data_IF_121944434907
#
_entry.id   IF_121944434907
#
_cell.length_a   1.000
_cell.length_b   1.000
_cell.length_c   1.000
_cell.angle_alpha   90.00
_cell.angle_beta   90.00
_cell.angle_gamma   90.00
#
_symmetry.space_group_name_H-M   'P 1'
#
loop_
_entity.id
_entity.type
_entity.pdbx_description
1 polymer ?
#
# COMPACT_ATOMS: atom_id res chain seq x y z
N UNK A 1 -9.55 -3.12 -8.46
CA UNK A 1 -9.17 -1.90 -6.80
C UNK A 1 -7.75 -2.27 -6.44
N UNK A 2 -7.31 -3.19 -6.88
CA UNK A 2 -5.85 -3.40 -6.45
C UNK A 2 -4.83 -2.37 -6.55
N UNK A 3 -4.81 -1.50 -7.25
CA UNK A 3 -3.87 -0.66 -7.83
C UNK A 3 -3.90 0.72 -6.65
N UNK A 4 -4.88 1.10 -6.23
CA UNK A 4 -5.22 2.16 -5.78
C UNK A 4 -5.33 1.92 -3.84
N UNK A 5 -5.56 0.38 -3.75
CA UNK A 5 -5.60 -0.38 -2.27
C UNK A 5 -4.27 0.19 -1.97
N UNK A 6 -2.94 -0.47 -3.49
CA UNK A 6 -1.66 0.31 -2.47
C UNK A 6 -1.50 1.89 -2.20
N UNK A 7 -1.97 2.48 -3.00
CA UNK A 7 -2.29 3.84 -2.42
C UNK A 7 -3.09 3.90 -1.11
N UNK A 8 -4.14 3.47 -1.03
CA UNK A 8 -4.98 3.38 0.10
C UNK A 8 -4.39 2.82 1.74
N UNK A 9 -4.26 1.32 0.93
CA UNK A 9 -3.72 0.84 2.15
C UNK A 9 -2.13 1.52 2.22
N UNK A 10 -1.67 2.06 3.53
CA UNK A 10 0.20 2.31 3.17
C UNK A 10 0.20 1.32 3.11
N UNK A 11 1.12 0.87 2.02
CA UNK A 11 2.30 0.15 2.38
C UNK A 11 2.64 -0.06 3.58
N UNK A 12 2.93 -1.29 4.36
CA UNK A 12 3.74 -1.03 5.02
C UNK A 12 5.18 -0.58 5.11
N UNK A 13 5.34 1.07 4.82
CA UNK A 13 6.31 1.64 4.80
C UNK A 13 7.55 1.13 5.49
N UNK A 14 7.81 0.16 5.45
CA UNK A 14 8.33 -1.00 6.57
C UNK A 14 10.10 -0.99 5.53
N UNK A 15 10.08 -0.51 4.31
CA UNK A 15 11.26 -0.16 3.87
C UNK A 15 12.05 0.93 4.66
N UNK A 16 12.90 0.31 5.85
CA UNK A 16 13.74 1.67 6.46
C UNK A 16 14.49 2.27 4.78
N UNK A 17 13.96 3.22 4.72
CA UNK A 17 14.63 4.15 3.73
C UNK A 17 16.63 4.11 4.01
N UNK A 18 17.24 3.48 3.21
CA UNK A 18 18.26 3.00 3.30
C UNK A 18 19.11 4.83 3.36
N UNK A 19 19.72 4.88 4.99
CA UNK A 19 19.88 6.22 5.06
C UNK A 19 21.31 6.57 3.73
N UNK A 20 21.33 7.80 3.42
CA UNK A 20 21.83 7.91 2.43
C UNK A 20 23.59 7.54 3.22
N UNK A 21 24.53 7.12 2.29
CA UNK A 21 25.21 6.75 2.86
C UNK A 21 26.17 7.87 2.90
N UNK A 22 26.42 8.40 4.36
CA UNK A 22 27.80 9.67 4.69
C UNK A 22 28.79 9.07 4.04
N UNK A 23 29.52 9.71 4.00
CA UNK A 23 31.18 9.43 2.86
C UNK A 23 32.01 9.22 4.37
N UNK A 24 33.00 7.98 3.80
CA UNK A 24 33.87 7.34 4.67
C UNK A 24 34.35 7.90 5.53
N UNK A 25 33.87 7.54 6.63
CA UNK A 25 34.77 7.77 7.90
C UNK A 25 33.85 7.42 9.04
N UNK A 26 35.35 6.91 10.32
CA UNK A 26 35.60 5.81 10.90
C UNK A 26 34.18 5.72 11.65
N UNK A 27 34.35 4.19 12.00
CA UNK A 27 33.61 3.58 13.17
C UNK A 27 32.88 3.87 13.58
N UNK A 28 31.24 4.09 12.83
CA UNK A 28 29.76 4.35 13.27
C UNK A 28 29.40 2.93 14.13
N UNK A 29 29.44 2.48 15.25
CA UNK A 29 28.96 1.57 15.86
C UNK A 29 26.78 1.32 15.42
N UNK A 30 26.24 0.40 15.18
CA UNK A 30 25.38 0.16 14.30
C UNK A 30 24.32 1.32 15.19
N UNK A 31 23.54 2.62 14.50
CA UNK A 31 22.71 2.61 15.60
C UNK A 31 21.61 2.05 15.78
N UNK A 32 21.24 1.29 17.18
CA UNK A 32 20.49 1.00 17.60
C UNK A 32 19.28 1.40 17.36
N UNK A 33 18.11 0.89 16.70
CA UNK A 33 16.96 0.49 16.21
C UNK A 33 15.96 0.79 17.78
N UNK A 34 15.70 1.73 17.73
CA UNK A 34 14.52 2.26 18.79
C UNK A 34 13.36 1.82 18.33
N UNK A 35 12.41 1.38 19.51
CA UNK A 35 10.79 1.02 19.20
C UNK A 35 10.05 2.40 19.10
N UNK A 36 9.45 1.88 18.22
CA UNK A 36 8.61 3.19 17.78
C UNK A 36 7.31 2.92 17.22
N UNK A 37 5.84 3.50 17.91
CA UNK A 37 4.60 3.40 17.92
C UNK A 37 4.32 4.58 16.82
N UNK A 38 3.21 4.30 15.71
CA UNK A 38 2.52 5.20 15.31
C UNK A 38 1.37 4.98 14.96
N UNK A 39 0.49 5.86 15.23
CA UNK A 39 -0.91 5.85 15.02
C UNK A 39 -1.43 6.84 13.78
N UNK A 40 -2.30 6.17 13.19
CA UNK A 40 -2.53 7.42 11.41
C UNK A 40 -4.42 7.31 11.71
N UNK A 41 -4.92 8.79 11.75
CA UNK A 41 -6.43 8.73 11.88
C UNK A 41 -6.97 9.57 10.58
N UNK A 42 -7.44 8.82 9.79
CA UNK A 42 -7.59 9.40 8.17
C UNK A 42 -8.78 9.07 7.50
N UNK A 43 -8.97 10.05 6.41
CA UNK A 43 -10.33 9.79 5.65
C UNK A 43 -10.07 10.09 4.46
N UNK A 44 -10.57 9.18 3.32
CA UNK A 44 -10.78 9.91 1.51
C UNK A 44 -11.91 9.82 1.71
N UNK A 45 -12.00 10.71 0.17
CA UNK A 45 -13.12 11.31 -0.66
C UNK A 45 -12.66 11.34 -2.04
N UNK A 46 -13.64 10.82 -2.52
CA UNK A 46 -13.65 10.54 -4.27
C UNK A 46 -14.76 10.50 -4.87
N UNK A 47 -15.25 11.41 -5.83
CA UNK A 47 -15.85 11.71 -6.55
C UNK A 47 -15.81 10.84 -7.62
N UNK A 48 -17.24 10.42 -7.55
CA UNK A 48 -16.94 9.12 -9.13
C UNK A 48 -17.97 9.92 -10.29
N UNK A 49 -18.03 10.12 -11.40
CA UNK A 49 -18.75 10.55 -12.53
C UNK A 49 -19.65 9.21 -12.77
N UNK A 50 -20.79 9.60 -14.34
CA UNK A 50 -21.53 8.71 -14.71
C UNK A 50 -22.87 8.49 -13.50
N UNK A 51 -23.15 9.14 -13.34
CA UNK A 51 -24.02 9.41 -11.99
C UNK A 51 -23.94 8.24 -10.52
N UNK A 52 -22.95 7.94 -10.80
CA UNK A 52 -22.50 6.95 -9.36
C UNK A 52 -21.94 7.74 -8.24
N UNK A 53 -22.85 7.56 -7.24
CA UNK A 53 -22.73 7.39 -5.89
C UNK A 53 -21.07 7.79 -5.67
N UNK A 54 -20.40 8.69 -4.78
CA UNK A 54 -19.00 9.27 -3.96
C UNK A 54 -18.34 8.04 -3.51
N UNK A 55 -17.04 7.77 -3.41
CA UNK A 55 -16.71 6.90 -2.53
C UNK A 55 -15.98 7.57 -1.39
N UNK A 56 -16.15 6.94 0.10
CA UNK A 56 -16.02 7.64 1.29
C UNK A 56 -14.86 6.47 1.78
N UNK A 57 -14.06 6.83 2.50
CA UNK A 57 -13.09 5.78 3.28
C UNK A 57 -13.09 6.30 4.77
N UNK A 58 -12.96 6.10 5.85
CA UNK A 58 -12.37 5.94 7.04
C UNK A 58 -11.56 5.14 7.70
N UNK A 59 -10.56 5.86 8.75
CA UNK A 59 -9.69 4.74 9.14
C UNK A 59 -8.84 5.06 9.95
N UNK A 60 -8.70 3.88 10.71
CA UNK A 60 -7.39 4.16 11.94
C UNK A 60 -6.49 2.98 11.57
N UNK A 61 -5.60 3.72 11.60
CA UNK A 61 -4.02 2.41 11.32
C UNK A 61 -3.16 3.01 12.76
N UNK A 62 -2.32 1.34 13.63
CA UNK A 62 -1.85 1.12 14.31
C UNK A 62 -0.44 0.34 13.62
N UNK A 63 0.67 1.43 13.85
CA UNK A 63 1.96 0.39 13.31
C UNK A 63 3.08 0.61 14.48
N UNK A 64 3.95 -0.53 14.91
CA UNK A 64 4.89 -0.60 16.28
C UNK A 64 5.86 -1.16 15.52
N UNK A 65 7.38 -0.77 15.27
CA UNK A 65 8.92 -0.58 14.77
C UNK A 65 9.18 -1.28 16.09
N UNK A 66 9.68 -2.82 16.15
CA UNK A 66 10.22 -3.29 17.04
C UNK A 66 11.95 -2.78 17.24
N UNK A 67 12.65 -2.88 18.08
CA UNK A 67 14.11 -2.56 18.29
C UNK A 67 14.86 -3.56 17.35
N UNK A 68 14.17 -4.99 17.90
CA UNK A 68 15.02 -6.19 16.16
C UNK A 68 14.78 -5.60 14.80
N UNK A 69 13.81 -4.67 14.24
CA UNK A 69 13.09 -3.97 13.32
C UNK A 69 12.33 -4.78 12.34
N UNK A 70 11.46 -5.69 12.95
CA UNK A 70 10.21 -6.17 12.77
C UNK A 70 9.36 -4.90 12.74
N UNK A 71 8.20 -5.00 12.22
CA UNK A 71 6.55 -4.32 12.09
C UNK A 71 5.81 -4.90 11.99
N UNK A 72 4.71 -4.57 13.07
CA UNK A 72 3.39 -5.30 13.29
C UNK A 72 2.67 -3.87 12.88
N UNK A 73 1.78 -3.84 12.30
CA UNK A 73 0.36 -2.98 11.88
C UNK A 73 -1.11 -3.45 11.75
N UNK A 74 -1.80 -2.70 12.10
CA UNK A 74 -3.19 -3.15 11.99
C UNK A 74 -3.76 -2.03 11.30
N UNK A 75 -5.14 -1.84 10.55
CA UNK A 75 -5.76 -1.00 10.54
C UNK A 75 -7.20 -1.49 10.41
N UNK A 76 -8.42 -0.48 10.99
CA UNK A 76 -9.54 -0.66 11.17
C UNK A 76 -9.98 -0.02 10.12
N UNK A 77 -11.41 0.35 8.87
CA UNK A 77 -11.64 1.09 8.51
C UNK A 77 -13.26 0.97 7.57
N UNK A 78 -14.05 2.04 7.51
CA UNK A 78 -14.91 2.11 7.31
C UNK A 78 -15.50 2.70 5.21
N UNK A 79 -15.47 1.64 4.58
CA UNK A 79 -15.20 1.58 3.35
C UNK A 79 -16.61 2.04 2.76
N UNK A 80 -17.24 3.27 2.39
CA UNK A 80 -18.41 3.09 1.18
C UNK A 80 -18.49 3.59 0.01
N UNK A 81 -18.75 2.68 -0.58
CA UNK A 81 -19.07 2.65 -2.82
C UNK A 81 -20.21 2.32 -2.54
N UNK A 82 -20.45 2.83 -4.23
CA UNK A 82 -21.79 2.10 -4.91
C UNK A 82 -23.18 2.20 -3.64
N UNK A 83 -23.21 3.06 -2.47
CA UNK A 83 -24.13 3.71 -1.52
C UNK A 83 -23.79 2.33 -0.52
N UNK A 84 -23.31 1.60 -0.59
CA UNK A 84 -22.76 0.33 0.69
C UNK A 84 -21.58 0.46 1.65
N UNK A 85 -21.63 0.06 2.40
CA UNK A 85 -20.39 0.00 3.52
C UNK A 85 -20.26 -0.73 4.04
N UNK A 86 -18.65 -1.10 4.14
CA UNK A 86 -18.14 -2.52 4.83
C UNK A 86 -17.24 -1.92 5.40
N UNK A 87 -17.29 -2.28 6.78
CA UNK A 87 -16.39 -2.67 7.78
C UNK A 87 -14.88 -3.39 7.35
N UNK A 88 -13.84 -2.57 7.51
CA UNK A 88 -12.81 -3.76 7.29
C UNK A 88 -11.44 -3.83 8.11
N UNK A 89 -11.15 -5.20 8.34
CA UNK A 89 -9.81 -5.11 9.25
C UNK A 89 -8.88 -6.01 9.06
N UNK A 90 -7.54 -5.29 8.90
CA UNK A 90 -6.30 -5.57 8.34
C UNK A 90 -5.23 -5.56 9.49
N UNK A 91 -4.67 -6.77 10.13
CA UNK A 91 -3.12 -6.45 10.11
C UNK A 91 -2.49 -7.19 9.25
N UNK A 92 -1.12 -7.58 10.10
CA UNK A 92 -0.11 -7.23 9.19
C UNK A 92 1.70 -7.46 9.75
N UNK A 93 2.43 -7.94 9.39
CA UNK A 93 3.47 -8.26 10.08
C UNK A 93 4.71 -8.45 8.95
N UNK A 94 6.03 -7.55 8.95
CA UNK A 94 7.01 -7.44 8.64
C UNK A 94 8.15 -7.86 9.47
N UNK A 95 9.27 -8.74 8.91
CA UNK A 95 10.29 -9.43 9.54
C UNK A 95 10.93 -9.78 8.63
N UNK A 96 12.59 -9.34 8.63
CA UNK A 96 14.10 -9.54 8.30
C UNK A 96 14.17 -11.04 8.80
N UNK A 97 14.68 -12.00 7.94
CA UNK A 97 14.38 -13.37 8.18
C UNK A 97 16.08 -13.81 8.26
N UNK A 98 16.93 -12.65 7.97
CA UNK A 98 18.16 -12.86 8.67
C UNK A 98 19.01 -12.04 9.36
N UNK A 99 20.05 -11.70 9.88
CA UNK A 99 21.13 -10.59 10.38
C UNK A 99 21.19 -9.77 9.49
N UNK A 100 21.57 -10.06 8.33
CA UNK A 100 22.16 -8.88 7.55
C UNK A 100 20.55 -8.18 6.72
N UNK A 101 20.07 -8.97 7.02
CA UNK A 101 18.67 -7.77 6.68
C UNK A 101 18.59 -8.05 4.72
N UNK A 102 19.28 -8.69 4.50
CA UNK A 102 19.18 -9.46 2.83
C UNK A 102 17.90 -10.09 2.25
N UNK A 103 17.44 -10.80 3.10
CA UNK A 103 15.70 -11.27 3.00
C UNK A 103 15.08 -10.42 4.06
N UNK A 104 13.55 -10.61 3.71
CA UNK A 104 12.29 -10.07 4.38
C UNK A 104 11.22 -11.15 4.04
N UNK A 105 10.29 -10.79 4.93
CA UNK A 105 9.02 -11.38 4.66
C UNK A 105 8.06 -10.52 5.29
N UNK A 106 7.04 -9.91 4.42
CA UNK A 106 5.49 -9.83 4.77
C UNK A 106 4.17 -10.35 5.17
N UNK A 107 3.95 -10.58 5.60
CA UNK A 107 2.29 -11.10 5.93
C UNK A 107 1.30 -10.16 5.91
N UNK A 108 -0.11 -10.08 5.45
CA UNK A 108 -1.09 -9.88 5.76
C UNK A 108 -2.89 -10.97 5.65
N UNK A 109 -3.35 -10.79 6.72
CA UNK A 109 -4.47 -10.83 6.95
C UNK A 109 -5.97 -10.06 6.85
N UNK A 110 -6.53 -9.74 6.55
CA UNK A 110 -7.68 -8.93 6.53
C UNK A 110 -9.11 -9.67 5.80
N UNK A 111 -10.37 -9.03 6.27
CA UNK A 111 -11.75 -9.61 6.00
C UNK A 111 -12.67 -8.10 6.39
N UNK A 112 -13.26 -8.61 5.64
CA UNK A 112 -14.90 -7.55 6.01
C UNK A 112 -16.17 -8.57 6.54
N UNK A 113 -16.60 -7.98 7.59
CA UNK A 113 -18.04 -8.88 8.33
C UNK A 113 -19.12 -9.12 7.22
N UNK A 114 -19.39 -7.72 6.65
CA UNK A 114 -20.34 -7.27 5.79
C UNK A 114 -19.65 -8.29 4.29
N UNK A 115 -18.87 -7.80 3.70
CA UNK A 115 -18.42 -8.70 2.83
C UNK A 115 -19.23 -8.12 1.20
N UNK A 116 -19.74 -7.19 1.04
CA UNK A 116 -20.75 -6.85 0.07
C UNK A 116 -19.95 -6.36 -0.92
N UNK A 117 -18.86 -5.44 -1.08
CA UNK A 117 -17.89 -5.14 -1.79
C UNK A 117 -16.48 -5.71 -1.99
N UNK A 118 -15.95 -5.79 -0.72
CA UNK A 118 -14.67 -5.81 0.25
C UNK A 118 -14.63 -7.92 0.06
N UNK A 119 -14.04 -8.31 -0.36
CA UNK A 119 -13.38 -9.65 0.01
C UNK A 119 -13.88 -10.01 1.64
N UNK A 120 -14.51 -11.40 1.80
CA UNK A 120 -14.93 -11.71 2.99
C UNK A 120 -13.23 -11.85 3.79
N UNK A 121 -11.91 -12.57 3.48
CA UNK A 121 -11.12 -12.89 3.61
C UNK A 121 -10.28 -12.58 2.37
N UNK A 122 -9.12 -12.05 2.93
CA UNK A 122 -7.55 -11.80 2.48
C UNK A 122 -6.32 -11.79 2.98
N UNK A 123 -5.44 -12.68 2.58
CA UNK A 123 -4.47 -13.00 2.83
C UNK A 123 -3.40 -12.70 1.83
N UNK A 124 -2.24 -12.49 2.25
CA UNK A 124 -0.72 -12.21 1.30
C UNK A 124 0.49 -12.41 2.11
N UNK A 125 0.99 -12.80 1.47
CA UNK A 125 2.70 -13.19 1.89
C UNK A 125 3.77 -12.82 0.36
N UNK A 126 4.50 -12.29 1.33
CA UNK A 126 5.76 -11.22 0.58
C UNK A 126 6.76 -11.76 0.43
N UNK A 127 7.84 -12.21 -0.30
CA UNK A 127 9.43 -11.80 0.37
C UNK A 127 9.65 -10.83 -0.71
N UNK A 128 10.94 -10.33 0.24
CA UNK A 128 11.86 -9.24 -0.58
C UNK A 128 13.47 -9.98 -0.37
N UNK A 129 14.13 -9.46 -1.41
CA UNK A 129 15.65 -9.22 -1.44
C UNK A 129 16.32 -8.50 -1.04
N UNK A 130 17.27 -7.72 -0.69
CA UNK A 130 18.27 -6.73 -1.50
C UNK A 130 19.19 -7.50 -2.00
N UNK A 131 19.14 -6.80 -3.36
CA UNK A 131 20.97 -7.14 -3.77
C UNK A 131 21.49 -6.13 -3.65
N UNK A 132 21.41 -5.79 -2.79
CA UNK A 132 22.99 -4.61 -2.26
C UNK A 132 22.43 -3.44 -3.55
N UNK A 133 23.36 -2.43 -2.99
CA UNK A 133 23.32 -1.08 -4.47
C UNK A 133 21.99 -0.06 -4.70
N UNK A 134 20.90 -0.38 -3.52
CA UNK A 134 19.95 0.44 -3.19
C UNK A 134 18.90 -0.87 -3.72
N UNK A 135 19.16 -1.95 -4.47
CA UNK A 135 18.05 -2.73 -5.46
C UNK A 135 17.62 -3.99 -4.26
N UNK A 136 16.49 -3.49 -4.81
CA UNK A 136 15.52 -4.68 -4.34
C UNK A 136 14.40 -5.45 -5.20
N UNK A 137 14.42 -6.21 -4.86
CA UNK A 137 13.28 -7.34 -5.84
C UNK A 137 12.38 -8.05 -4.73
N UNK A 138 10.84 -8.34 -5.36
CA UNK A 138 10.23 -8.86 -4.57
C UNK A 138 8.83 -9.92 -5.71
N UNK A 139 8.96 -10.85 -4.76
CA UNK A 139 7.67 -11.72 -5.16
C UNK A 139 6.60 -12.03 -4.00
N UNK A 140 5.46 -11.99 -4.52
CA UNK A 140 4.22 -12.24 -3.09
C UNK A 140 3.03 -13.11 -4.22
N UNK A 141 1.97 -13.72 -2.75
CA UNK A 141 0.83 -13.90 -3.52
C UNK A 141 -0.25 -13.54 -2.81
N UNK A 142 -1.23 -12.75 -3.09
CA UNK A 142 -2.30 -12.68 -2.56
C UNK A 142 -3.85 -13.32 -2.93
N UNK A 143 -4.49 -14.21 -1.75
CA UNK A 143 -5.60 -14.88 -2.17
C UNK A 143 -6.78 -14.19 -1.18
N UNK A 144 -7.78 -13.86 -2.24
CA UNK A 144 -8.71 -13.03 -1.83
C UNK A 144 -10.14 -13.84 -2.46
N UNK A 145 -10.87 -14.05 -1.11
CA UNK A 145 -12.40 -14.97 -1.00
C UNK A 145 -13.51 -13.73 -1.20
N UNK A 146 -14.27 -13.86 -1.93
CA UNK A 146 -15.37 -13.39 -1.97
C UNK A 146 -16.81 -14.56 -1.66
N UNK A 147 -17.82 -13.53 -1.54
CA UNK A 147 -18.97 -14.66 -1.91
C UNK A 147 -19.26 -15.83 -2.66
N UNK A 148 -18.76 -15.55 -3.80
CA UNK A 148 -18.97 -15.97 -4.66
C UNK A 148 -17.79 -16.30 -5.36
N UNK A 149 -16.39 -15.80 -5.46
CA UNK A 149 -15.16 -15.48 -5.96
C UNK A 149 -14.48 -15.86 -5.19
N UNK A 150 -13.02 -16.60 -6.07
CA UNK A 150 -11.54 -16.49 -5.55
C UNK A 150 -11.07 -15.58 -6.30
N UNK A 151 -10.30 -14.88 -6.02
CA UNK A 151 -8.94 -14.37 -6.77
C UNK A 151 -7.41 -14.38 -6.45
N UNK A 152 -6.98 -14.75 -6.99
CA UNK A 152 -5.67 -15.14 -6.81
C UNK A 152 -4.96 -13.87 -7.47
N UNK A 153 -3.98 -13.57 -7.02
CA UNK A 153 -2.90 -12.44 -7.76
C UNK A 153 -1.43 -12.93 -6.79
N UNK A 154 -0.65 -13.12 -7.67
CA UNK A 154 1.49 -12.37 -7.98
C UNK A 154 1.23 -11.52 -7.88
N UNK A 155 1.91 -10.98 -7.13
CA UNK A 155 3.17 -9.43 -7.23
C UNK A 155 4.46 -9.74 -7.11
N UNK A 156 4.85 -8.75 -8.37
CA UNK A 156 5.96 -8.68 -8.72
C UNK A 156 6.53 -7.75 -8.57
N UNK A 157 7.48 -7.34 -7.78
CA UNK A 157 8.25 -5.66 -7.57
C UNK A 157 9.75 -5.55 -7.74
N UNK A 158 10.29 -4.60 -8.33
CA UNK A 158 11.30 -4.40 -8.24
C UNK A 158 11.59 -2.91 -7.88
N UNK A 159 12.37 -2.50 -6.94
CA UNK A 159 12.83 -1.35 -6.59
C UNK A 159 14.23 -0.77 -6.63
N UNK A 160 14.35 0.63 -6.83
CA UNK A 160 15.95 1.08 -6.93
C UNK A 160 16.08 2.49 -6.08
N UNK A 161 16.91 2.55 -4.98
CA UNK A 161 16.92 3.50 -4.35
C UNK A 161 18.81 4.30 -4.49
N UNK A 162 18.03 5.46 -4.40
CA UNK A 162 19.50 6.10 -5.13
C UNK A 162 19.47 7.52 -4.47
N UNK A 163 20.36 8.10 -3.52
CA UNK A 163 20.43 9.10 -2.65
C UNK A 163 19.14 9.42 -2.09
N UNK A 164 18.27 10.31 -2.26
CA UNK A 164 16.84 10.63 -1.87
C UNK A 164 15.87 10.04 -2.37
N UNK A 165 15.87 9.45 -3.57
CA UNK A 165 15.21 8.93 -4.45
C UNK A 165 14.58 7.82 -4.24
N UNK A 166 13.54 7.26 -4.40
CA UNK A 166 13.00 5.51 -4.59
C UNK A 166 12.44 5.61 -6.46
N UNK A 167 12.91 4.99 -7.02
CA UNK A 167 11.97 4.18 -8.12
C UNK A 167 11.66 3.06 -7.98
N UNK A 168 10.32 2.87 -8.02
CA UNK A 168 10.15 1.06 -7.58
C UNK A 168 8.91 0.64 -9.44
N UNK A 169 8.88 -0.45 -9.67
CA UNK A 169 8.01 -0.93 -11.09
C UNK A 169 7.25 -2.37 -10.18
N UNK A 170 5.98 -2.56 -9.90
CA UNK A 170 5.11 -3.87 -9.48
C UNK A 170 4.62 -3.91 -10.48
N UNK A 171 4.49 -5.47 -10.66
CA UNK A 171 3.15 -6.23 -11.44
C UNK A 171 2.50 -6.77 -10.75
N UNK A 172 1.02 -6.57 -10.63
CA UNK A 172 0.25 -7.58 -10.70
C UNK A 172 -0.46 -8.18 -11.81
N UNK A 173 -0.33 -9.34 -11.21
CA UNK A 173 -1.46 -10.55 -12.31
C UNK A 173 -2.07 -11.32 -11.32
N UNK A 174 -3.46 -10.95 -11.73
CA UNK A 174 -4.55 -11.44 -10.92
C UNK A 174 -5.72 -12.56 -11.61
N UNK A 175 -5.42 -13.59 -11.04
CA UNK A 175 -6.49 -14.78 -11.63
C UNK A 175 -7.65 -14.81 -10.84
N UNK A 176 -8.85 -14.79 -11.94
CA UNK A 176 -10.55 -14.77 -11.20
C UNK A 176 -11.00 -16.10 -12.04
N UNK A 177 -11.47 -16.91 -11.47
CA UNK A 177 -12.03 -18.49 -11.84
C UNK A 177 -12.85 -17.98 -12.90
N UNK A 178 -12.95 -18.94 -13.41
CA UNK A 178 -14.06 -18.82 -14.80
C UNK A 178 -13.66 -17.46 -15.66
N UNK A 179 -13.53 -16.20 -15.43
CA UNK A 179 -13.36 -14.75 -15.83
C UNK A 179 -12.03 -14.72 -16.65
N UNK A 180 -10.93 -15.52 -16.15
CA UNK A 180 -9.49 -15.31 -17.02
C UNK A 180 -8.60 -14.88 -16.22
N UNK A 181 -7.43 -14.07 -16.61
CA UNK A 181 -5.98 -13.43 -15.85
C UNK A 181 -6.23 -11.54 -16.42
N UNK A 182 -5.93 -11.21 -15.44
CA UNK A 182 -5.80 -9.51 -15.70
C UNK A 182 -4.41 -9.21 -14.93
N UNK A 183 -3.59 -8.12 -15.71
CA UNK A 183 -2.74 -7.83 -15.58
C UNK A 183 -2.65 -6.29 -15.51
N UNK A 184 -1.41 -5.93 -14.39
CA UNK A 184 -1.22 -4.48 -14.46
C UNK A 184 0.15 -3.76 -13.60
N UNK A 185 0.15 -2.72 -14.40
CA UNK A 185 1.72 -2.45 -13.86
C UNK A 185 1.47 -1.09 -13.18
N UNK A 186 2.57 -0.98 -12.28
CA UNK A 186 2.52 0.22 -11.08
C UNK A 186 3.85 0.83 -11.43
N UNK A 187 4.28 1.99 -11.77
CA UNK A 187 5.41 3.23 -11.52
C UNK A 187 5.03 4.01 -10.35
N UNK A 188 6.45 4.14 -9.68
CA UNK A 188 6.35 4.67 -8.78
C UNK A 188 7.59 5.75 -8.59
N UNK A 189 7.53 6.71 -8.35
CA UNK A 189 8.51 7.30 -7.55
C UNK A 189 8.68 8.70 -6.62
N UNK A 190 9.57 8.40 -5.69
CA UNK A 190 9.81 9.00 -4.51
C UNK A 190 10.30 10.08 -4.47
N UNK A 191 10.74 11.39 -3.65
CA UNK A 191 11.65 12.22 -2.90
C UNK A 191 11.56 12.04 -1.31
N UNK A 192 12.64 12.19 -0.15
CA UNK A 192 12.58 11.08 0.85
C UNK A 192 13.79 13.05 1.07
N UNK A 193 12.70 13.91 2.16
CA UNK A 193 13.43 15.14 3.15
C UNK A 193 13.73 14.98 3.82
N UNK A 194 14.69 16.01 4.56
CA UNK A 194 14.77 15.74 6.30
C UNK A 194 14.69 14.43 6.59
N UNK A 195 14.40 14.56 7.77
CA UNK A 195 14.94 12.78 8.46
C UNK A 195 13.33 12.16 7.93
N UNK A 196 12.45 12.58 7.81
CA UNK A 196 10.90 11.75 7.98
C UNK A 196 9.61 11.81 6.74
N UNK A 197 10.33 12.79 5.82
CA UNK A 197 9.65 13.46 5.08
C UNK A 197 9.55 12.62 3.81
N UNK A 198 8.86 12.88 2.79
CA UNK A 198 8.50 12.39 1.34
C UNK A 198 7.00 12.99 0.86
N UNK A 199 7.49 12.96 -0.69
CA UNK A 199 6.54 13.20 -1.66
C UNK A 199 6.78 12.29 -2.95
N UNK A 200 6.07 11.87 -3.40
CA UNK A 200 5.95 10.71 -4.76
C UNK A 200 4.75 10.95 -6.04
N UNK A 201 4.78 10.37 -6.96
CA UNK A 201 4.31 10.22 -7.87
C UNK A 201 4.04 8.61 -7.55
N UNK A 202 2.66 8.40 -8.44
CA UNK A 202 2.26 7.06 -9.07
C UNK A 202 1.72 7.05 -10.52
N UNK A 203 2.19 6.32 -11.30
CA UNK A 203 1.24 5.81 -12.41
C UNK A 203 0.82 4.45 -12.03
N UNK A 204 -0.19 3.92 -12.99
CA UNK A 204 -0.53 2.48 -13.71
C UNK A 204 -1.48 2.60 -14.16
N UNK A 205 -1.46 1.02 -14.81
CA UNK A 205 -2.21 0.68 -16.21
C UNK A 205 -1.84 -0.70 -16.15
N UNK A 206 -3.09 -0.64 -17.01
CA UNK A 206 -3.56 -2.70 -17.42
C UNK A 206 -5.21 -3.08 -17.00
N UNK A 207 -5.01 -4.28 -16.29
CA UNK A 207 -6.69 -4.65 -16.08
C UNK A 207 -6.32 -5.36 -15.00
N UNK A 208 -7.71 -4.81 -14.42
CA UNK A 208 -7.79 -4.92 -12.71
C UNK A 208 -9.21 -6.23 -12.78
N UNK A 209 -9.59 -6.69 -11.36
CA UNK A 209 -10.42 -7.32 -11.02
C UNK A 209 -11.06 -6.70 -10.14
N UNK A 210 -12.36 -5.77 -10.21
CA UNK A 210 -13.16 -4.89 -10.01
C UNK A 210 -13.95 -5.34 -8.67
N UNK A 211 -14.47 -4.83 -7.91
CA UNK A 211 -15.72 -5.48 -6.86
C UNK A 211 -16.50 -4.22 -7.10
N UNK A 212 -17.78 -5.01 -7.87
CA UNK A 212 -19.61 -4.30 -8.03
C UNK A 212 -20.12 -5.06 -7.43
N UNK A 213 -21.40 -3.80 -6.96
CA UNK A 213 -22.50 -4.64 -6.64
C UNK A 213 -22.87 -5.84 -7.43
N UNK A 214 -23.08 -7.30 -7.32
CA UNK A 214 -23.18 -8.33 -8.07
C UNK A 214 -22.12 -9.41 -8.36
N UNK A 215 -21.51 -8.54 -7.96
CA UNK A 215 -20.03 -9.11 -8.64
C UNK A 215 -18.65 -8.93 -8.82
N UNK A 216 -17.93 -9.78 -9.67
CA UNK A 216 -16.40 -9.52 -10.22
C UNK A 216 -16.52 -8.88 -11.21
N UNK A 217 -15.76 -7.94 -12.01
CA UNK A 217 -15.91 -7.67 -13.48
C UNK A 217 -14.00 -7.26 -13.38
N UNK A 218 -13.57 -7.89 -14.94
CA UNK A 218 -12.75 -6.73 -15.25
C UNK A 218 -12.58 -6.46 -16.16
N UNK A 219 -11.46 -5.11 -16.19
CA UNK A 219 -11.77 -3.97 -16.89
C UNK A 219 -10.31 -3.19 -16.81
N UNK A 220 -10.17 -2.43 -17.36
CA UNK A 220 -8.92 -1.89 -18.08
C UNK A 220 -9.06 -0.61 -17.23
N UNK A 221 -7.99 -0.54 -16.65
CA UNK A 221 -7.36 1.26 -15.95
C UNK A 221 -6.34 1.61 -15.88
N UNK A 222 -6.63 3.16 -16.14
CA UNK A 222 -5.47 4.13 -15.60
C UNK A 222 -5.25 5.05 -14.44
N UNK A 223 -4.48 4.75 -14.05
CA UNK A 223 -3.96 5.59 -12.38
C UNK A 223 -3.11 6.52 -12.59
N UNK A 224 -3.26 8.09 -11.64
CA UNK A 224 -2.47 8.60 -11.75
C UNK A 224 -2.47 8.86 -10.05
N UNK A 225 -1.23 9.66 -9.08
CA UNK A 225 -1.16 9.73 -7.98
C UNK A 225 -0.24 10.74 -7.41
N UNK A 226 -0.27 11.17 -6.57
CA UNK A 226 0.32 12.33 -5.83
C UNK A 226 0.10 11.79 -4.67
N UNK A 227 1.20 11.37 -3.85
CA UNK A 227 1.08 11.07 -2.55
C UNK A 227 2.52 12.15 -1.42
N UNK A 228 2.03 12.44 -0.29
CA UNK A 228 3.27 12.92 0.55
C UNK A 228 2.65 12.47 2.47
N UNK A 229 4.01 13.08 2.51
CA UNK A 229 3.88 12.33 3.95
C UNK A 229 4.97 13.69 4.66
N UNK A 230 4.39 14.39 6.05
CA UNK A 230 5.15 15.23 6.19
C UNK A 230 5.18 15.66 7.69
N UNK A 231 6.06 15.44 8.77
CA UNK A 231 6.48 15.65 10.21
C UNK A 231 6.23 17.54 10.30
N UNK A 232 5.65 17.76 11.29
CA UNK A 232 5.70 18.92 11.48
C UNK A 232 6.57 19.12 12.96
N UNK A 233 6.53 18.10 13.36
CA UNK A 233 7.83 17.99 14.55
C UNK A 233 7.99 16.45 15.38
N UNK A 234 8.52 16.28 16.22
CA UNK A 234 8.82 14.70 16.52
C UNK A 234 7.98 13.78 16.60
N UNK A 235 6.57 14.25 16.82
CA UNK A 235 5.44 13.62 17.37
C UNK A 235 4.34 14.05 16.18
N UNK A 236 3.73 14.92 15.68
CA UNK A 236 3.14 15.01 14.75
C UNK A 236 2.90 15.18 13.52
N UNK A 237 2.41 14.12 12.72
CA UNK A 237 2.32 14.96 10.89
C UNK A 237 1.41 14.80 10.42
N UNK A 238 1.36 14.95 9.25
CA UNK A 238 0.42 14.78 8.44
C UNK A 238 0.78 13.49 6.90
N UNK A 239 -0.32 12.83 6.15
CA UNK A 239 -0.26 12.30 4.78
C UNK A 239 -1.33 12.60 4.26
N UNK A 240 -1.06 12.42 3.01
CA UNK A 240 -1.77 12.73 2.09
C UNK A 240 -2.14 11.86 0.66
N UNK A 241 -2.84 11.77 0.19
CA UNK A 241 -3.06 11.19 -1.81
C UNK A 241 -4.22 11.94 -2.51
N UNK A 242 -3.36 12.77 -3.23
CA UNK A 242 -4.17 12.55 -4.44
C UNK A 242 -4.26 12.10 -5.77
N UNK A 243 -5.71 11.60 -5.97
CA UNK A 243 -5.58 10.42 -7.36
C UNK A 243 -6.67 10.76 -8.18
N UNK A 244 -6.41 10.56 -9.61
CA UNK A 244 -7.04 10.31 -10.70
C UNK A 244 -6.86 8.84 -11.36
N UNK A 245 -8.23 8.17 -11.49
CA UNK A 245 -8.78 6.85 -11.82
C UNK A 245 -9.57 6.64 -12.66
N UNK A 246 -9.24 6.36 -14.16
CA UNK A 246 -10.23 5.74 -14.81
C UNK A 246 -10.72 3.92 -14.99
N UNK A 247 -11.72 3.56 -14.84
CA UNK A 247 -11.95 1.95 -14.65
C UNK A 247 -13.03 2.33 -15.82
N UNK A 248 -12.15 1.70 -17.22
CA UNK A 248 -12.80 1.40 -18.35
C UNK A 248 -13.56 2.32 -18.97
N UNK A 249 -14.80 2.25 -19.54
CA UNK A 249 -16.13 2.81 -19.80
C UNK A 249 -16.91 3.09 -18.56
N UNK A 250 -16.55 2.35 -17.18
CA UNK A 250 -17.72 2.34 -15.91
C UNK A 250 -17.35 4.01 -15.32
N UNK A 251 -16.60 4.23 -15.28
CA UNK A 251 -16.60 5.45 -14.01
C UNK A 251 -14.89 5.92 -14.45
N UNK A 252 -15.13 7.06 -14.09
CA UNK A 252 -13.10 7.91 -13.80
C UNK A 252 -13.63 7.91 -12.10
N UNK A 253 -13.10 8.58 -11.55
CA UNK A 253 -12.92 9.01 -10.19
C UNK A 253 -11.45 9.81 -9.66
N UNK A 254 -12.01 11.07 -9.33
CA UNK A 254 -10.93 11.88 -8.29
C UNK A 254 -11.13 12.19 -7.11
N UNK A 255 -10.21 12.34 -6.36
CA UNK A 255 -10.07 12.54 -4.93
C UNK A 255 -8.93 12.86 -4.17
N UNK A 256 -9.02 12.61 -2.73
CA UNK A 256 -7.78 12.24 -2.36
C UNK A 256 -8.57 11.74 -0.80
N UNK A 257 -6.96 11.87 0.03
CA UNK A 257 -7.00 10.99 1.09
C UNK A 257 -6.51 12.12 1.96
N UNK A 258 -6.52 12.03 3.26
CA UNK A 258 -5.31 12.76 4.50
C UNK A 258 -6.01 12.24 5.89
N UNK A 259 -4.62 11.76 6.06
CA UNK A 259 -4.42 11.34 7.73
C UNK A 259 -3.11 12.19 8.37
N UNK A 260 -3.85 12.38 9.78
CA UNK A 260 -3.12 12.78 11.01
C UNK A 260 -2.14 11.81 11.65
N UNK A 261 -1.00 12.14 11.62
CA UNK A 261 0.24 11.19 11.91
C UNK A 261 0.46 11.38 13.69
N UNK A 262 0.21 10.92 14.84
CA UNK A 262 0.80 10.92 15.88
C UNK A 262 1.77 9.21 16.02
N UNK A 263 3.29 10.08 16.81
CA UNK A 263 4.08 8.90 17.18
C UNK A 263 4.54 9.28 18.68
N UNK A 264 4.78 7.87 19.10
CA UNK A 264 5.63 8.14 20.16
C UNK A 264 5.95 7.07 20.52
#
# INVERSE_FOLDING_TARGET
MFVCAAAQTGEPRTAASPEPKETKDKSVSPKKIEPETQVEIGSSYEFVNNDKPDWQTYYFSLTHKFSTGQVAYGTASAVRRFEVTDPNFMVGFFTPLNKSKSWMATFEAAGSPNHQILPTASFFGQLQRNFGKGWLGSAGIRHNRYPADIVNMGVFGVEKYFSAYRGAYTLYVAHLNGKGTAASHVFQGNYYYGERNSVGAGFAFGQEIESVPGGLIKTDVLDFSVTGRHWINNQWGFAYVALWHRQGIFYTRSGGQIGLLLRF
#
